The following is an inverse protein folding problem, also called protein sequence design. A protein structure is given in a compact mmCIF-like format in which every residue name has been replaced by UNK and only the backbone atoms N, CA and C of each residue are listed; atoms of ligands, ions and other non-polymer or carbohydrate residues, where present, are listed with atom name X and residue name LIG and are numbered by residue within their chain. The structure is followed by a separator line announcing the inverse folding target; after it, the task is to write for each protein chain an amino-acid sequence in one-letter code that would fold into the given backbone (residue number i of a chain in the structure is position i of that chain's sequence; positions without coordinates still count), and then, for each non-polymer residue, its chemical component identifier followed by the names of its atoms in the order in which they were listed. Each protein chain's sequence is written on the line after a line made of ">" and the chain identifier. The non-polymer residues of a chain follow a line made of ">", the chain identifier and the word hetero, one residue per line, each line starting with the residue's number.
data_IF_155188582903
#
_entry.id   IF_155188582903
#
_cell.length_a   1.000
_cell.length_b   1.000
_cell.length_c   1.000
_cell.angle_alpha   90.00
_cell.angle_beta   90.00
_cell.angle_gamma   90.00
#
_symmetry.space_group_name_H-M   'P 1'
#
loop_
_entity.id
_entity.type
_entity.pdbx_description
1 polymer ?
#
# COMPACT_ATOMS: atom_id res chain seq x y z
N UNK A 1 -10.33 9.96 -1.55
CA UNK A 1 -9.15 8.81 -1.40
C UNK A 1 -7.54 10.00 -2.24
N UNK A 2 -6.78 10.08 -1.58
CA UNK A 2 -5.98 10.80 -2.15
C UNK A 2 -5.00 10.03 -3.81
N UNK A 3 -4.60 10.55 -4.65
CA UNK A 3 -3.92 9.98 -5.34
C UNK A 3 -2.45 9.35 -5.38
N UNK A 4 -1.96 8.18 -5.31
CA UNK A 4 -0.75 8.18 -5.23
C UNK A 4 0.03 9.01 -5.53
N UNK A 5 1.00 9.25 -4.80
CA UNK A 5 1.96 10.32 -4.66
C UNK A 5 4.18 9.64 -4.86
N UNK A 6 3.97 8.26 -5.27
CA UNK A 6 5.37 7.51 -5.50
C UNK A 6 4.67 6.86 -6.47
N UNK A 7 5.84 6.23 -7.29
CA UNK A 7 5.68 5.42 -8.36
C UNK A 7 5.02 4.22 -7.83
N UNK A 8 4.13 3.34 -8.59
CA UNK A 8 3.73 2.50 -8.01
C UNK A 8 4.78 0.71 -8.62
N UNK A 9 4.65 0.23 -7.59
CA UNK A 9 5.44 -0.71 -6.97
C UNK A 9 4.79 -2.00 -8.18
N UNK A 10 5.54 -2.88 -8.31
CA UNK A 10 4.94 -4.05 -8.81
C UNK A 10 4.02 -5.02 -7.73
N UNK A 11 3.47 -5.72 -8.60
CA UNK A 11 2.46 -6.65 -7.58
C UNK A 11 3.77 -7.59 -6.85
N UNK A 12 4.42 -7.82 -7.19
CA UNK A 12 5.41 -8.87 -6.81
C UNK A 12 6.08 -8.73 -5.50
N UNK A 13 6.61 -7.06 -5.54
CA UNK A 13 7.32 -6.24 -4.82
C UNK A 13 6.49 -6.56 -3.60
N UNK A 14 4.85 -6.01 -3.63
CA UNK A 14 3.73 -6.04 -2.52
C UNK A 14 3.78 -7.19 -2.02
N UNK A 15 3.44 -7.97 -2.58
CA UNK A 15 3.14 -9.49 -1.84
C UNK A 15 4.16 -9.81 -1.09
N UNK A 16 5.46 -9.29 -1.64
CA UNK A 16 6.70 -9.74 -0.03
C UNK A 16 6.47 -9.16 0.33
N UNK A 17 6.24 -8.19 0.59
CA UNK A 17 5.93 -7.21 1.66
C UNK A 17 4.89 -7.50 2.65
N UNK A 18 3.80 -7.90 2.17
CA UNK A 18 2.76 -8.61 3.26
C UNK A 18 2.81 -9.77 3.72
N UNK A 19 3.87 -10.62 3.13
CA UNK A 19 4.29 -12.05 3.23
C UNK A 19 4.85 -11.59 4.71
N UNK A 20 5.71 -10.42 5.05
CA UNK A 20 6.37 -9.85 6.21
C UNK A 20 5.49 -9.49 7.02
N UNK A 21 3.85 -9.30 6.58
CA UNK A 21 2.98 -8.24 7.30
C UNK A 21 2.59 -7.07 7.54
N UNK A 22 3.02 -6.71 6.20
CA UNK A 22 3.27 -5.07 6.58
C UNK A 22 2.85 -4.62 4.36
N UNK A 23 2.37 -3.24 4.25
CA UNK A 23 2.56 -3.40 2.70
C UNK A 23 2.75 -1.44 2.84
N UNK A 24 3.55 -1.28 1.61
CA UNK A 24 3.06 0.24 1.42
C UNK A 24 2.15 0.59 1.37
N UNK A 25 2.04 1.89 1.48
CA UNK A 25 1.03 3.04 1.29
C UNK A 25 1.41 3.60 -0.44
N UNK A 26 -0.09 4.10 -0.97
CA UNK A 26 0.54 4.81 -2.24
C UNK A 26 1.25 6.32 -1.97
N UNK A 27 1.10 6.99 -0.97
CA UNK A 27 2.19 7.52 -0.33
C UNK A 27 3.84 7.36 -0.01
N UNK A 28 3.78 6.04 0.13
CA UNK A 28 5.60 5.79 0.46
C UNK A 28 5.70 5.12 1.85
N UNK A 29 4.17 5.35 2.79
CA UNK A 29 4.40 4.77 4.13
C UNK A 29 4.11 3.73 4.64
N UNK A 30 5.07 2.77 5.69
CA UNK A 30 4.65 1.52 5.29
C UNK A 30 3.55 1.58 6.63
N UNK A 31 2.44 0.42 6.04
CA UNK A 31 0.87 0.52 7.27
C UNK A 31 0.85 -1.44 6.64
N UNK A 32 -0.38 -1.84 7.82
CA UNK A 32 -1.00 -2.78 7.40
C UNK A 32 -1.76 -3.22 6.27
N UNK A 33 -1.47 -4.35 5.49
CA UNK A 33 -2.08 -5.09 4.25
C UNK A 33 -3.21 -4.37 3.85
N UNK A 34 -4.02 -3.89 5.15
CA UNK A 34 -5.88 -3.61 4.60
C UNK A 34 -5.54 -2.12 5.35
N UNK A 35 -4.79 -1.77 5.80
CA UNK A 35 -4.44 -0.59 6.49
C UNK A 35 -4.40 0.95 5.33
N UNK A 36 -4.34 1.67 6.06
CA UNK A 36 -4.25 3.31 6.04
C UNK A 36 -2.84 3.86 6.56
N UNK A 37 -2.59 5.12 6.09
CA UNK A 37 -1.79 5.50 6.93
C UNK A 37 -2.34 7.28 7.20
N UNK A 38 -1.46 7.65 8.08
CA UNK A 38 -1.96 8.93 9.03
C UNK A 38 -1.93 9.94 7.98
N UNK A 39 -1.50 9.77 6.86
CA UNK A 39 -2.03 10.78 5.53
C UNK A 39 -3.53 10.60 4.98
N UNK A 40 -3.81 9.65 4.97
CA UNK A 40 -4.85 9.11 4.22
C UNK A 40 -4.86 8.48 3.27
N UNK A 41 -3.71 7.97 3.01
CA UNK A 41 -3.04 6.51 1.94
C UNK A 41 -3.74 5.98 1.94
N UNK A 42 -4.42 4.82 1.17
CA UNK A 42 -4.43 3.28 1.52
C UNK A 42 -3.31 2.29 1.37
N UNK A 43 -2.84 1.24 1.86
CA UNK A 43 -2.34 0.53 0.99
C UNK A 43 -2.41 0.12 -0.66
N UNK A 44 -0.98 -0.15 -1.20
CA UNK A 44 -1.37 -0.13 -2.17
C UNK A 44 -2.43 -1.59 -2.67
N UNK A 45 -2.56 -2.79 -1.83
CA UNK A 45 -3.58 -3.52 -1.93
C UNK A 45 -5.10 -3.12 -2.11
N UNK A 46 -5.24 -2.22 -0.65
CA UNK A 46 -6.51 -1.45 -0.59
C UNK A 46 -6.81 -0.31 -1.96
N UNK A 47 -5.69 0.32 -2.30
CA UNK A 47 -5.74 0.73 -4.38
C UNK A 47 -6.17 -0.30 -5.30
N UNK A 48 -5.64 -1.15 -5.39
CA UNK A 48 -5.50 -1.85 -6.59
C UNK A 48 -7.31 -2.76 -6.39
N UNK A 49 -8.06 -2.63 -5.23
CA UNK A 49 -8.69 -3.58 -4.41
C UNK A 49 -9.06 -4.81 -4.73
N UNK A 50 -7.84 -5.30 -4.34
CA UNK A 50 -7.26 -6.70 -3.57
C UNK A 50 -7.80 -6.86 -2.25
N UNK A 51 -8.76 -5.97 -1.47
CA UNK A 51 -9.07 -6.29 -0.24
C UNK A 51 -10.24 -5.82 -0.07
#
# INVERSE_FOLDING_TARGET
>A
MPKPTVTEPSIEDIEAQVDDGCCEATDGCIVEPDGQCEHGHNSWLRHWGMI
#
